data_IF_274129753470
#
_entry.id   IF_274129753470
#
_cell.length_a   1.000
_cell.length_b   1.000
_cell.length_c   1.000
_cell.angle_alpha   90.00
_cell.angle_beta   90.00
_cell.angle_gamma   90.00
#
_symmetry.space_group_name_H-M   'P 1'
#
loop_
_entity.id
_entity.type
_entity.pdbx_description
1 polymer ?
#
# COMPACT_ATOMS: atom_id res chain seq x y z
N UNK A 1 -5.13 7.62 9.85
CA UNK A 1 -4.09 7.29 9.39
C UNK A 1 -4.71 6.29 8.18
N UNK A 2 -5.64 4.98 8.42
CA UNK A 2 -5.91 4.20 7.58
C UNK A 2 -6.91 4.96 6.89
N UNK A 3 -7.81 6.00 7.11
CA UNK A 3 -8.84 6.64 6.17
C UNK A 3 -8.38 7.46 5.29
N UNK A 4 -6.39 8.17 5.08
CA UNK A 4 -6.37 9.01 4.88
C UNK A 4 -5.39 7.80 3.65
N UNK A 5 -5.44 6.70 3.93
CA UNK A 5 -4.66 5.64 2.66
C UNK A 5 -5.83 5.77 1.72
N UNK A 6 -7.11 5.54 2.19
CA UNK A 6 -8.15 5.11 1.94
C UNK A 6 -8.74 5.89 0.94
N UNK A 7 -8.66 7.26 1.37
CA UNK A 7 -8.67 8.27 0.41
C UNK A 7 -8.05 8.62 -0.64
N UNK A 8 -6.87 8.34 -0.52
CA UNK A 8 -5.45 8.27 -1.64
C UNK A 8 -5.86 7.17 -2.62
N UNK A 9 -6.14 5.96 -1.88
CA UNK A 9 -6.58 5.01 -2.75
C UNK A 9 -7.83 5.14 -4.23
N UNK A 10 -8.83 6.50 -3.45
CA UNK A 10 -9.66 6.76 -4.02
C UNK A 10 -9.63 7.62 -5.12
N UNK A 11 -8.23 8.76 -4.98
CA UNK A 11 -7.65 9.33 -6.03
C UNK A 11 -7.14 8.92 -6.90
N UNK A 12 -7.03 7.96 -7.05
CA UNK A 12 -6.09 7.21 -7.96
C UNK A 12 -7.16 6.74 -9.51
N UNK A 13 -6.56 6.93 -10.38
CA UNK A 13 -6.89 7.34 -11.69
C UNK A 13 -7.37 5.32 -12.08
N UNK A 14 -8.66 5.43 -12.79
CA UNK A 14 -9.32 3.92 -12.77
C UNK A 14 -10.50 3.94 -11.68
N UNK A 15 -10.15 4.86 -10.44
CA UNK A 15 -11.82 4.64 -9.94
C UNK A 15 -13.47 4.69 -10.45
N UNK A 16 -13.33 5.49 -11.62
CA UNK A 16 -13.97 5.22 -12.35
C UNK A 16 -15.15 4.51 -13.19
N UNK A 17 -14.31 3.52 -13.39
CA UNK A 17 -14.59 2.25 -13.78
C UNK A 17 -15.51 0.72 -13.04
N UNK A 18 -16.21 1.85 -12.22
CA UNK A 18 -17.42 1.39 -11.61
C UNK A 18 -18.47 1.20 -12.27
N UNK A 19 -19.18 -0.73 -12.37
CA UNK A 19 -19.92 -1.02 -13.23
C UNK A 19 -19.50 -1.92 -14.53
N UNK A 20 -18.74 -2.62 -14.32
CA UNK A 20 -18.83 -3.87 -15.72
C UNK A 20 -18.27 -5.21 -15.20
N UNK A 21 -18.05 -5.48 -14.03
CA UNK A 21 -17.42 -6.41 -13.47
C UNK A 21 -16.09 -6.97 -14.19
N UNK A 22 -15.43 -5.95 -14.91
CA UNK A 22 -14.33 -5.80 -15.54
C UNK A 22 -12.90 -6.67 -14.51
N UNK A 23 -12.28 -7.16 -14.87
CA UNK A 23 -10.99 -8.23 -14.38
C UNK A 23 -10.14 -6.81 -13.99
N UNK A 24 -9.40 -6.86 -12.90
CA UNK A 24 -8.60 -5.94 -12.32
C UNK A 24 -7.33 -6.88 -13.58
N UNK A 25 -6.42 -5.59 -14.71
CA UNK A 25 -5.71 -6.05 -14.81
C UNK A 25 -4.09 -5.99 -14.23
N UNK A 26 -3.06 -6.97 -14.73
CA UNK A 26 -2.21 -6.10 -13.87
C UNK A 26 -1.26 -4.44 -13.93
N UNK A 27 -1.83 -4.23 -14.65
CA UNK A 27 -1.56 -2.53 -15.13
C UNK A 27 -2.52 -1.64 -14.06
N UNK A 28 -3.54 -2.14 -13.80
CA UNK A 28 -4.23 -1.03 -12.55
C UNK A 28 -3.88 -0.62 -11.40
N UNK A 29 -3.50 0.44 -11.18
CA UNK A 29 -3.04 0.99 -10.26
C UNK A 29 -3.64 1.00 -8.85
N UNK A 30 -4.84 0.48 -8.38
CA UNK A 30 -5.59 0.12 -6.97
C UNK A 30 -5.16 -1.33 -7.19
N UNK A 31 -4.90 -2.09 -7.98
CA UNK A 31 -4.68 -3.66 -7.86
C UNK A 31 -2.98 -3.59 -7.10
N UNK A 32 -1.93 -2.79 -7.89
CA UNK A 32 -1.12 -2.40 -7.59
C UNK A 32 -0.59 -1.57 -6.10
N UNK A 33 -1.11 -0.89 -5.97
CA UNK A 33 -1.51 -0.15 -4.50
C UNK A 33 -2.12 -1.26 -3.44
N UNK A 34 -2.59 -2.13 -3.81
CA UNK A 34 -3.14 -2.86 -2.92
C UNK A 34 -1.95 -3.98 -2.28
N UNK A 35 -2.09 -4.68 -3.57
CA UNK A 35 -0.60 -5.52 -3.89
C UNK A 35 0.84 -5.17 -2.86
N UNK A 36 1.07 -4.06 -2.93
CA UNK A 36 2.08 -3.25 -2.09
C UNK A 36 1.68 -3.10 -0.92
N UNK A 37 0.85 -3.05 -0.25
CA UNK A 37 0.09 -2.93 0.72
C UNK A 37 0.22 -3.97 1.50
N UNK A 38 -0.30 -5.14 0.98
CA UNK A 38 -0.49 -6.80 1.67
C UNK A 38 1.29 -7.23 1.68
N UNK A 39 1.91 -6.76 0.60
CA UNK A 39 3.60 -7.46 0.48
C UNK A 39 4.56 -6.91 1.98
N UNK A 40 3.80 -5.60 2.01
CA UNK A 40 4.32 -4.66 2.96
C UNK A 40 4.01 -5.58 4.56
N UNK A 41 2.92 -5.53 4.40
CA UNK A 41 2.18 -5.89 5.73
C UNK A 41 2.52 -7.53 6.19
N UNK A 42 3.23 -8.51 4.97
CA UNK A 42 3.39 -9.83 5.21
C UNK A 42 4.97 -9.98 5.00
N UNK A 43 5.69 -8.77 5.05
CA UNK A 43 6.90 -9.10 4.70
C UNK A 43 8.22 -9.40 5.75
N UNK A 44 8.05 -9.88 7.17
CA UNK A 44 7.92 -10.27 8.09
C UNK A 44 7.88 -11.61 8.65
N UNK A 45 6.64 -12.10 7.92
CA UNK A 45 5.70 -13.17 7.81
C UNK A 45 5.10 -13.25 9.00
N UNK A 46 4.99 -12.58 9.96
CA UNK A 46 4.29 -12.30 11.28
C UNK A 46 2.61 -11.60 11.32
N UNK A 47 2.10 -11.14 9.83
CA UNK A 47 0.93 -10.53 9.63
C UNK A 47 -0.05 -11.83 10.75
N UNK A 48 -0.87 -10.88 11.17
CA UNK A 48 -2.20 -11.64 11.86
C UNK A 48 -3.23 -11.53 10.92
N UNK A 49 -3.73 -12.72 11.23
CA UNK A 49 -5.11 -12.88 10.18
C UNK A 49 -6.25 -11.48 9.93
N UNK A 50 -5.99 -10.97 11.81
CA UNK A 50 -7.19 -9.78 12.06
C UNK A 50 -6.43 -8.47 10.78
N UNK A 51 -4.72 -8.46 10.94
CA UNK A 51 -4.40 -7.08 9.94
C UNK A 51 -4.86 -7.56 8.67
N UNK A 52 -4.91 -8.37 7.68
CA UNK A 52 -5.52 -8.47 6.99
C UNK A 52 -6.87 -8.83 6.60
N UNK A 53 -7.88 -8.93 7.70
CA UNK A 53 -9.25 -9.12 7.01
C UNK A 53 -9.79 -7.28 7.26
N UNK A 54 -8.76 -6.60 8.52
CA UNK A 54 -8.99 -5.15 8.40
C UNK A 54 -8.69 -4.71 7.39
N UNK A 55 -7.43 -4.65 6.72
CA UNK A 55 -7.19 -4.55 5.07
C UNK A 55 -8.04 -4.64 4.25
N UNK A 56 -8.31 -6.29 4.16
CA UNK A 56 -9.63 -6.41 2.95
C UNK A 56 -10.85 -5.68 3.42
N UNK A 57 -11.38 -5.74 4.92
CA UNK A 57 -12.31 -4.98 5.05
C UNK A 57 -12.20 -3.34 4.52
N UNK A 58 -11.62 -2.97 4.64
CA UNK A 58 -11.41 -1.31 4.21
C UNK A 58 -11.08 -0.97 2.51
N UNK A 59 -10.62 -2.10 2.04
CA UNK A 59 -10.56 -2.22 0.87
C UNK A 59 -12.06 -1.99 -0.23
N UNK A 60 -13.05 -2.99 0.71
CA UNK A 60 -13.45 -3.87 -0.02
C UNK A 60 -14.84 -2.53 0.11
N UNK A 61 -15.07 -1.59 1.33
CA UNK A 61 -15.58 -0.55 1.57
C UNK A 61 -15.51 0.65 0.29
N UNK A 62 -14.10 0.84 0.41
CA UNK A 62 -13.89 2.18 -0.66
C UNK A 62 -14.09 2.23 -1.95
N UNK A 63 -13.01 1.04 -2.55
CA UNK A 63 -13.19 0.40 -3.51
C UNK A 63 -14.60 -0.20 -4.54
N UNK A 64 -15.51 -0.40 -3.71
CA UNK A 64 -16.96 -1.17 -3.68
C UNK A 64 -16.87 -2.37 -4.49
N UNK A 65 -15.55 -3.33 -3.38
CA UNK A 65 -15.33 -4.33 -4.23
C UNK A 65 -15.78 -5.08 -3.13
N UNK A 66 -16.59 -6.18 -3.91
CA UNK A 66 -17.67 -7.10 -3.24
C UNK A 66 -17.22 -8.61 -3.43
N UNK A 67 -17.36 -9.46 -2.77
CA UNK A 67 -17.25 -10.95 -2.97
C UNK A 67 -15.78 -11.26 -3.94
N UNK A 68 -16.22 -11.95 -4.90
CA UNK A 68 -15.26 -12.29 -6.08
C UNK A 68 -13.83 -11.11 -6.14
N UNK A 69 -14.50 -10.40 -6.39
CA UNK A 69 -13.33 -8.88 -6.61
C UNK A 69 -12.46 -8.63 -5.63
N UNK A 70 -12.74 -8.80 -4.52
CA UNK A 70 -12.13 -8.42 -3.37
C UNK A 70 -11.09 -9.54 -2.83
N UNK A 71 -11.69 -10.89 -3.21
CA UNK A 71 -10.98 -12.27 -3.38
C UNK A 71 -9.90 -12.40 -4.62
N UNK A 72 -10.15 -11.98 -5.55
CA UNK A 72 -9.10 -11.45 -6.90
C UNK A 72 -8.11 -10.50 -6.33
N UNK A 73 -8.39 -9.57 -5.69
CA UNK A 73 -7.68 -8.47 -5.46
C UNK A 73 -6.69 -9.17 -4.45
N UNK A 74 -6.85 -9.70 -3.34
CA UNK A 74 -6.41 -10.32 -2.11
C UNK A 74 -5.57 -11.69 -2.77
N UNK A 75 -6.04 -12.34 -3.57
CA UNK A 75 -5.34 -13.60 -4.21
C UNK A 75 -4.20 -13.59 -5.04
N UNK A 76 -4.39 -11.89 -5.66
CA UNK A 76 -3.72 -11.72 -6.88
C UNK A 76 -2.48 -11.18 -6.37
N UNK A 77 -2.65 -10.52 -4.56
CA UNK A 77 -1.62 -10.11 -4.36
C UNK A 77 -0.69 -11.15 -3.47
N UNK A 78 -1.37 -11.88 -2.82
CA UNK A 78 -0.65 -13.17 -1.85
C UNK A 78 0.20 -14.08 -3.47
N UNK A 79 -0.49 -14.38 -4.74
CA UNK A 79 -0.02 -14.85 -5.54
C UNK A 79 1.19 -14.20 -6.37
N UNK A 80 0.93 -12.44 -6.34
CA UNK A 80 1.93 -12.43 -6.85
C UNK A 80 3.37 -12.17 -6.05
N UNK A 81 3.26 -12.44 -4.40
CA UNK A 81 4.36 -12.71 -3.81
C UNK A 81 5.01 -14.00 -4.26
N UNK A 82 4.25 -15.09 -4.64
CA UNK A 82 4.84 -16.34 -5.02
C UNK A 82 5.09 -16.59 -6.13
N UNK A 83 4.75 -15.73 -7.29
CA UNK A 83 4.46 -15.63 -8.67
C UNK A 83 5.71 -15.00 -9.67
N UNK A 84 6.75 -14.72 -8.41
CA UNK A 84 7.69 -13.45 -8.94
C UNK A 84 7.42 -12.28 -9.59
N UNK A 85 5.70 -11.89 -9.59
CA UNK A 85 5.21 -10.34 -10.42
C UNK A 85 6.31 -9.22 -8.97
N UNK A 86 7.07 -9.16 -9.39
CA UNK A 86 8.07 -8.37 -8.37
C UNK A 86 7.70 -6.80 -8.46
N UNK A 87 7.88 -6.78 -6.85
CA UNK A 87 7.92 -5.03 -6.58
C UNK A 87 8.49 -3.89 -7.32
N UNK A 88 9.46 -4.35 -8.61
CA UNK A 88 9.23 -3.29 -9.61
C UNK A 88 7.88 -3.44 -10.99
N UNK A 89 7.79 -4.55 -10.99
CA UNK A 89 5.93 -4.41 -11.69
C UNK A 89 5.18 -3.31 -11.50
N UNK A 90 4.80 -3.26 -9.68
CA UNK A 90 3.66 -3.04 -8.84
C UNK A 90 4.12 -1.41 -8.97
N UNK A 91 5.27 -1.26 -8.72
CA UNK A 91 5.92 0.26 -8.59
C UNK A 91 5.56 0.97 -9.83
N UNK A 92 6.37 -0.08 -11.11
CA UNK A 92 6.41 0.57 -12.55
C UNK A 92 4.72 1.23 -12.78
N UNK A 93 3.62 0.69 -12.31
CA UNK A 93 2.31 0.66 -12.62
C UNK A 93 1.87 1.97 -11.70
N UNK A 94 1.96 1.89 -10.54
CA UNK A 94 2.07 3.52 -9.59
C UNK A 94 3.01 4.51 -10.51
N UNK A 95 4.13 4.36 -10.88
CA UNK A 95 4.55 5.42 -11.65
C UNK A 95 4.61 6.27 -12.33
N UNK A 96 3.85 5.28 -13.36
CA UNK A 96 3.10 5.58 -14.48
C UNK A 96 2.15 6.79 -14.21
N UNK A 97 1.46 6.23 -13.34
CA UNK A 97 -0.22 6.70 -13.09
C UNK A 97 -0.23 7.81 -11.97
N UNK A 98 0.97 7.97 -11.12
CA UNK A 98 0.86 8.55 -9.92
C UNK A 98 2.18 10.25 -10.42
N UNK A 99 1.65 11.52 -9.96
CA UNK A 99 2.81 12.38 -10.32
C UNK A 99 3.25 11.82 -9.31
N UNK A 100 4.88 12.98 -9.02
CA UNK A 100 5.69 13.02 -7.53
C UNK A 100 5.07 12.89 -6.75
N UNK A 101 4.11 14.14 -6.46
CA UNK A 101 3.44 14.77 -5.10
C UNK A 101 3.10 13.13 -4.33
N UNK A 102 1.49 12.52 -5.32
CA UNK A 102 0.71 11.60 -5.40
C UNK A 102 1.88 9.98 -4.81
N UNK A 103 3.05 10.13 -5.36
CA UNK A 103 4.28 9.11 -4.70
C UNK A 103 4.45 9.55 -3.42
N UNK A 104 4.94 10.63 -3.37
CA UNK A 104 5.21 11.28 -1.89
C UNK A 104 4.33 10.79 -0.74
N UNK A 105 3.12 11.42 -0.83
CA UNK A 105 1.79 10.74 -0.31
C UNK A 105 1.76 9.18 -0.22
N UNK A 106 2.00 8.86 -1.60
CA UNK A 106 1.72 7.30 -1.14
C UNK A 106 2.88 7.01 -0.43
N UNK A 107 4.37 7.22 -0.18
CA UNK A 107 4.92 5.99 0.45
C UNK A 107 5.03 6.93 1.86
N UNK A 108 4.69 8.18 2.33
CA UNK A 108 4.46 8.36 3.67
C UNK A 108 3.44 7.66 4.49
N UNK A 109 2.22 7.65 3.29
CA UNK A 109 0.79 6.81 3.83
C UNK A 109 1.40 5.58 4.31
N UNK A 110 1.81 4.27 3.31
CA UNK A 110 2.91 3.47 3.19
C UNK A 110 3.66 2.99 5.23
N UNK A 111 4.64 3.99 5.47
CA UNK A 111 5.29 4.29 6.75
C UNK A 111 4.50 4.91 7.59
N UNK A 112 3.11 5.37 7.64
CA UNK A 112 1.97 5.30 8.47
C UNK A 112 2.17 3.96 8.55
N UNK A 113 1.55 3.10 7.94
CA UNK A 113 0.86 2.18 8.22
C UNK A 113 1.57 0.95 8.82
N UNK A 114 3.02 0.42 8.50
CA UNK A 114 3.99 -0.45 9.14
C UNK A 114 4.21 0.41 10.72
N UNK A 115 3.80 1.77 11.13
CA UNK A 115 4.60 2.21 12.04
C UNK A 115 3.11 2.08 12.86
N UNK A 116 2.31 1.35 12.47
CA UNK A 116 0.72 1.50 13.26
C UNK A 116 1.06 1.02 14.88
N UNK A 117 1.53 0.03 14.70
CA UNK A 117 1.56 -0.94 16.07
C UNK A 117 2.72 -0.49 16.73
N UNK A 118 3.51 0.61 16.28
CA UNK A 118 4.72 1.08 17.44
C UNK A 118 5.74 0.90 16.82
N UNK A 119 5.96 0.06 16.24
CA UNK A 119 7.18 -1.04 16.09
C UNK A 119 7.32 -1.13 14.35
N UNK A 120 8.89 -1.47 13.98
CA UNK A 120 8.94 -1.51 12.70
C UNK A 120 10.12 -2.04 12.43
N UNK A 121 10.13 -3.44 11.83
CA UNK A 121 10.92 -4.04 11.48
C UNK A 121 11.88 -3.89 11.03
N UNK A 122 13.30 -4.03 11.03
CA UNK A 122 14.46 -4.16 9.79
C UNK A 122 13.73 -4.51 8.08
N UNK A 123 13.17 -5.75 8.17
CA UNK A 123 12.71 -6.39 7.17
C UNK A 123 11.47 -5.18 6.31
N UNK A 124 10.79 -4.88 7.23
CA UNK A 124 9.70 -4.42 6.87
C UNK A 124 10.12 -2.51 6.38
N UNK A 125 10.96 -2.21 7.15
CA UNK A 125 11.85 -1.12 6.82
C UNK A 125 12.57 -0.74 5.39
N UNK A 126 13.41 -2.25 5.05
CA UNK A 126 14.19 -2.63 4.12
C UNK A 126 12.87 -2.80 2.68
N UNK A 127 12.12 -2.86 2.76
CA UNK A 127 10.92 -3.27 2.13
C UNK A 127 10.60 -1.90 1.38
N UNK A 128 9.75 -0.62 2.40
CA UNK A 128 9.54 0.59 2.47
C UNK A 128 10.56 1.12 1.90
N UNK A 129 11.75 1.21 2.48
CA UNK A 129 13.06 1.93 1.55
C UNK A 129 12.94 1.17 -0.28
N UNK A 130 12.62 0.66 -0.39
CA UNK A 130 13.08 -0.28 -1.85
C UNK A 130 11.99 0.28 -2.72
N UNK A 131 10.37 0.25 -2.13
CA UNK A 131 9.31 0.73 -2.50
C UNK A 131 9.73 2.38 -3.13
N UNK A 132 9.87 2.76 -2.17
CA UNK A 132 10.10 4.34 -2.46
C UNK A 132 11.30 5.11 -3.29
N UNK A 133 12.11 4.16 -3.76
CA UNK A 133 13.09 3.68 -4.26
C UNK A 133 12.80 3.93 -5.64
N UNK A 134 11.88 2.67 -6.09
CA UNK A 134 11.03 2.05 -7.29
C UNK A 134 10.15 3.43 -7.64
N UNK A 135 9.60 3.51 -7.30
CA UNK A 135 8.24 4.98 -7.14
C UNK A 135 9.17 6.13 -7.87
N UNK A 136 10.20 5.99 -7.34
CA UNK A 136 11.56 7.00 -7.78
C UNK A 136 11.12 8.45 -6.72
N UNK A 137 10.92 7.97 -5.60
CA UNK A 137 11.23 9.53 -4.40
C UNK A 137 12.40 9.67 -4.64
N UNK A 138 12.70 10.89 -4.20
CA UNK A 138 13.97 11.24 -3.90
C UNK A 138 14.56 11.03 -2.68
N UNK A 139 15.76 10.46 -2.17
CA UNK A 139 16.23 10.19 -0.62
C UNK A 139 16.08 11.15 0.18
N UNK A 140 15.83 12.81 -0.05
CA UNK A 140 15.78 13.89 0.74
C UNK A 140 14.31 13.69 1.14
N UNK A 141 12.89 13.17 0.37
CA UNK A 141 11.90 13.52 0.59
C UNK A 141 11.25 11.93 1.68
N UNK A 142 12.42 10.68 1.59
CA UNK A 142 12.12 9.48 1.85
C UNK A 142 12.84 9.98 3.57
N UNK A 143 13.98 10.52 3.89
CA UNK A 143 14.28 10.90 5.15
C UNK A 143 13.41 11.78 6.09
N UNK A 144 12.91 12.57 4.90
CA UNK A 144 11.92 13.57 5.36
C UNK A 144 10.67 12.83 6.09
N UNK A 145 9.98 11.97 5.24
CA UNK A 145 8.66 11.00 5.64
C UNK A 145 9.23 9.96 7.35
N UNK A 146 10.48 9.90 6.93
CA UNK A 146 10.60 8.90 7.60
C UNK A 146 10.63 9.62 9.14
N UNK A 147 11.25 11.04 8.84
CA UNK A 147 11.44 11.53 10.56
C UNK A 147 10.11 11.80 10.95
N UNK A 148 9.26 12.87 9.98
CA UNK A 148 7.97 13.38 10.31
C UNK A 148 6.97 11.87 10.97
N UNK A 149 7.03 10.34 10.32
CA UNK A 149 6.45 9.74 10.87
C UNK A 149 6.31 8.81 12.14
N UNK A 150 8.03 9.01 12.55
CA UNK A 150 8.65 8.54 13.71
C UNK A 150 8.75 9.84 14.53
N UNK A 151 8.42 10.94 14.45
CA UNK A 151 8.28 12.36 15.41
C UNK A 151 6.13 12.39 15.66
N UNK A 152 5.91 12.19 14.55
CA UNK A 152 4.43 12.17 14.73
C UNK A 152 3.70 10.76 15.80
N UNK A 153 4.23 9.05 15.83
CA UNK A 153 4.29 8.17 16.87
C UNK A 153 4.85 8.32 17.88
N UNK A 154 5.84 9.22 18.04
CA UNK A 154 6.64 9.56 19.38
C UNK A 154 6.19 10.28 20.23
N UNK A 155 5.40 11.64 19.58
CA UNK A 155 4.25 12.13 20.26
C UNK A 155 2.48 11.86 20.38
N UNK A 156 2.59 10.68 20.14
CA UNK A 156 1.56 10.00 20.52
C UNK A 156 1.21 9.00 21.82
N UNK A 157 0.91 9.71 23.07
CA UNK A 157 0.86 9.30 24.56
C UNK A 157 0.41 7.99 24.49
N UNK A 158 0.62 6.86 25.11
CA UNK A 158 -0.11 5.79 25.28
C UNK A 158 -1.07 6.50 26.35
N UNK A 159 -2.66 5.70 25.17
CA UNK A 159 -3.73 5.78 26.19
C UNK A 159 -4.20 3.94 26.15
#
# INVERSE_FOLDING_TARGET
MFERLLDFLKELPGNGLRERGEKFSDADPRLAAAALLFHIMDADGETRESERAKLSGMLSQKYGLKGDALKKLIKAAEEADQESISLSDFTSVLKRHLDYQARVDFAALMWEIVYADGVVSEVEADVMWRVAHLIGITEQDRNMIEARVYAANKSAPEA
#
